data_IF_351583903925
#
_entry.id   IF_351583903925
#
_cell.length_a   1.000
_cell.length_b   1.000
_cell.length_c   1.000
_cell.angle_alpha   90.00
_cell.angle_beta   90.00
_cell.angle_gamma   90.00
#
_symmetry.space_group_name_H-M   'P 1'
#
loop_
_entity.id
_entity.type
_entity.pdbx_description
1 polymer ?
#
# COMPACT_ATOMS: atom_id res chain seq x y z
N UNK A 1 0.83 -8.73 0.75
CA UNK A 1 0.90 -7.81 1.85
C UNK A 1 -0.37 -8.14 2.89
N UNK A 2 -1.49 -8.11 3.29
CA UNK A 2 -1.76 -8.19 4.62
C UNK A 2 -1.91 -9.32 5.11
N UNK A 3 -1.79 -10.25 4.83
CA UNK A 3 -1.26 -11.80 5.72
C UNK A 3 -0.05 -11.34 5.33
N UNK A 4 0.75 -11.30 4.65
CA UNK A 4 2.47 -11.26 4.82
C UNK A 4 3.46 -11.05 5.74
N UNK A 5 2.50 -9.52 6.03
CA UNK A 5 3.15 -8.19 6.59
C UNK A 5 2.45 -8.46 8.20
N UNK A 6 1.63 -8.29 8.16
CA UNK A 6 0.33 -8.25 9.72
C UNK A 6 0.04 -7.31 9.31
N UNK A 7 -0.40 -6.38 8.21
CA UNK A 7 -1.01 -5.41 8.06
C UNK A 7 -2.60 -5.73 7.90
N UNK A 8 -3.27 -4.51 8.15
CA UNK A 8 -4.50 -3.95 7.55
C UNK A 8 -4.83 -3.39 6.49
N UNK A 9 -4.95 -3.43 4.89
CA UNK A 9 -5.20 -3.07 4.23
C UNK A 9 -6.38 -2.71 3.82
N UNK A 10 -6.74 -1.18 4.13
CA UNK A 10 -7.76 -0.71 3.60
C UNK A 10 -8.09 0.05 2.24
N UNK A 11 -8.64 0.06 0.86
CA UNK A 11 -8.64 0.39 -0.23
C UNK A 11 -9.93 1.54 0.42
N UNK A 12 -9.52 3.09 0.23
CA UNK A 12 -10.46 3.87 -0.04
C UNK A 12 -10.60 4.63 -1.57
N UNK A 13 -9.69 4.54 -1.94
CA UNK A 13 -10.15 4.86 -3.71
C UNK A 13 -8.97 3.48 -4.29
N UNK A 14 -9.81 3.08 -5.42
CA UNK A 14 -8.93 2.31 -6.56
C UNK A 14 -9.48 2.92 -8.00
N UNK A 15 -8.69 2.99 -8.93
CA UNK A 15 -8.84 2.39 -10.43
C UNK A 15 -7.74 1.92 -11.06
N UNK A 16 -8.57 1.31 -12.14
CA UNK A 16 -7.92 0.43 -12.55
C UNK A 16 -8.30 0.33 -14.15
N UNK A 17 -7.17 0.73 -14.75
CA UNK A 17 -7.71 0.29 -16.25
C UNK A 17 -6.82 -1.18 -17.02
N UNK A 18 -7.12 -1.04 -18.15
CA UNK A 18 -6.25 -2.00 -18.94
C UNK A 18 -4.45 -1.65 -19.29
N UNK A 19 -3.94 -2.36 -18.20
CA UNK A 19 -2.27 -1.81 -18.05
C UNK A 19 -1.84 -1.11 -16.97
N UNK A 20 -2.48 -0.05 -16.86
CA UNK A 20 -2.08 0.64 -15.37
C UNK A 20 -3.50 0.46 -14.35
N UNK A 21 -2.96 1.43 -12.89
CA UNK A 21 -4.11 1.47 -11.84
C UNK A 21 -3.47 2.12 -10.94
N UNK A 22 -4.40 2.70 -9.82
CA UNK A 22 -3.63 3.21 -8.83
C UNK A 22 -4.29 3.19 -7.42
N UNK A 23 -3.84 3.37 -6.37
CA UNK A 23 -4.95 2.66 -5.32
C UNK A 23 -4.36 3.32 -3.94
N UNK A 24 -5.15 4.31 -3.35
CA UNK A 24 -5.30 5.08 -2.34
C UNK A 24 -5.55 3.86 -1.08
N UNK A 25 -4.69 3.27 -0.27
CA UNK A 25 -5.15 2.80 0.65
C UNK A 25 -4.24 2.72 2.08
N UNK A 26 -5.20 2.76 2.81
CA UNK A 26 -4.91 2.90 4.01
C UNK A 26 -4.71 1.47 4.84
N UNK A 27 -3.31 1.93 5.21
CA UNK A 27 -2.45 0.64 6.26
C UNK A 27 -2.21 0.54 7.49
N UNK A 28 -2.67 -0.32 8.37
CA UNK A 28 -2.77 -0.45 9.60
C UNK A 28 -2.13 -1.39 10.13
N UNK A 29 -1.03 -0.90 11.62
CA UNK A 29 0.06 -2.14 11.75
C UNK A 29 0.53 -1.78 12.41
N UNK A 30 1.68 -2.51 13.08
CA UNK A 30 2.89 -1.76 13.73
C UNK A 30 3.91 -1.49 12.37
N UNK A 31 4.49 -0.47 12.98
CA UNK A 31 5.23 0.62 12.33
C UNK A 31 6.37 0.14 11.42
N UNK A 32 7.03 -1.26 11.40
CA UNK A 32 8.14 -2.42 11.44
C UNK A 32 7.21 -3.25 9.99
N UNK A 33 5.97 -3.59 10.40
CA UNK A 33 5.27 -4.19 9.62
C UNK A 33 4.54 -3.36 8.29
N UNK A 34 4.14 -2.58 8.39
CA UNK A 34 4.22 -1.58 7.49
C UNK A 34 5.25 -0.85 6.58
N UNK A 35 6.74 -0.51 7.33
CA UNK A 35 7.48 -0.21 6.40
C UNK A 35 8.06 -1.55 5.97
N UNK A 36 8.38 -2.79 6.01
CA UNK A 36 8.29 -3.94 5.55
C UNK A 36 7.38 -3.91 4.18
N UNK A 37 5.73 -3.98 4.46
CA UNK A 37 5.03 -4.05 3.36
C UNK A 37 5.16 -2.99 2.19
N UNK A 38 6.11 -2.05 2.67
CA UNK A 38 5.96 -0.45 1.76
C UNK A 38 7.48 -0.77 1.03
N UNK A 39 8.73 -1.34 1.61
CA UNK A 39 9.78 -2.25 1.09
C UNK A 39 9.35 -3.42 -0.16
N UNK A 40 8.58 -3.98 0.06
CA UNK A 40 7.73 -4.82 -0.68
C UNK A 40 7.13 -4.36 -1.94
N UNK A 41 6.55 -3.59 -1.97
CA UNK A 41 5.90 -2.89 -3.15
C UNK A 41 7.24 -2.07 -4.12
N UNK A 42 7.74 -1.23 -3.09
CA UNK A 42 9.02 -0.69 -4.13
C UNK A 42 10.11 -1.84 -4.91
N UNK A 43 10.00 -3.59 -3.63
CA UNK A 43 10.68 -3.80 -4.88
C UNK A 43 10.07 -4.56 -5.77
N UNK A 44 8.80 -4.52 -5.98
CA UNK A 44 7.76 -5.17 -6.90
C UNK A 44 7.57 -4.06 -8.02
N UNK A 45 8.72 -2.62 -8.13
CA UNK A 45 8.18 -1.71 -9.13
C UNK A 45 7.20 -0.87 -8.96
N UNK A 46 6.20 -0.53 -7.90
CA UNK A 46 5.07 -0.32 -7.22
C UNK A 46 5.59 1.46 -6.67
N UNK A 47 4.98 2.10 -7.37
CA UNK A 47 5.45 3.33 -6.62
C UNK A 47 4.75 3.72 -5.67
N UNK A 48 5.28 3.99 -4.46
CA UNK A 48 4.26 4.43 -3.24
C UNK A 48 4.79 5.86 -3.13
N UNK A 49 3.27 6.61 -2.36
CA UNK A 49 3.47 8.21 -2.09
C UNK A 49 2.45 8.09 -1.00
N UNK A 50 3.05 8.60 -0.05
CA UNK A 50 2.58 8.78 1.40
C UNK A 50 1.55 10.06 1.53
N UNK A 51 0.07 9.79 1.67
CA UNK A 51 -1.13 10.87 1.15
C UNK A 51 -1.06 11.38 2.69
N UNK A 52 -0.42 12.29 2.96
CA UNK A 52 -1.33 13.23 4.06
C UNK A 52 -2.41 13.77 3.91
N UNK A 53 -3.62 13.59 4.82
CA UNK A 53 -4.28 14.17 4.95
C UNK A 53 -4.31 15.48 5.13
N UNK A 54 -4.89 16.72 4.46
CA UNK A 54 -4.56 17.96 4.94
C UNK A 54 -4.89 18.24 6.90
#
# INVERSE_FOLDING_TARGET
MGKDYRVVTNIKRAQVDEGAGWLEVELEGRSEDVEAALAYCASRGIDVERVTAP
#
